data_IF_670361701558
#
_entry.id   IF_670361701558
#
_cell.length_a   1.000
_cell.length_b   1.000
_cell.length_c   1.000
_cell.angle_alpha   90.00
_cell.angle_beta   90.00
_cell.angle_gamma   90.00
#
_symmetry.space_group_name_H-M   'P 1'
#
loop_
_entity.id
_entity.type
_entity.pdbx_description
1 polymer ?
#
# COMPACT_ATOMS: atom_id res chain seq x y z
N UNK A 1 -5.28 61.61 -22.66
CA UNK A 1 -6.28 60.76 -22.70
C UNK A 1 -6.73 59.50 -23.77
N UNK A 2 -6.73 58.65 -23.17
CA UNK A 2 -6.83 57.85 -22.06
C UNK A 2 -6.26 56.23 -22.78
N UNK A 3 -5.20 55.72 -22.01
CA UNK A 3 -4.30 53.96 -22.55
C UNK A 3 -5.51 53.60 -21.58
N UNK A 4 -6.19 52.50 -22.51
CA UNK A 4 -6.62 51.34 -21.81
C UNK A 4 -5.84 50.44 -21.60
N UNK A 5 -5.97 49.85 -20.17
CA UNK A 5 -4.98 48.80 -19.69
C UNK A 5 -5.67 47.36 -20.01
N UNK A 6 -5.14 46.36 -20.54
CA UNK A 6 -5.92 44.80 -19.90
C UNK A 6 -5.18 44.50 -19.02
N UNK A 7 -5.63 43.63 -18.11
CA UNK A 7 -5.04 42.87 -17.27
C UNK A 7 -4.53 41.53 -17.69
N UNK A 8 -3.39 40.98 -17.52
CA UNK A 8 -3.13 39.84 -17.81
C UNK A 8 -3.25 38.81 -16.66
N UNK A 9 -3.94 37.97 -16.66
CA UNK A 9 -4.33 36.80 -15.94
C UNK A 9 -2.37 36.13 -16.08
N UNK A 10 -2.11 35.97 -14.93
CA UNK A 10 -0.89 35.63 -14.39
C UNK A 10 -1.60 34.27 -14.04
N UNK A 11 -1.62 33.01 -14.59
CA UNK A 11 -1.99 31.80 -14.55
C UNK A 11 -0.87 31.22 -13.90
N UNK A 12 -0.54 31.18 -12.04
CA UNK A 12 0.31 30.52 -11.52
C UNK A 12 0.41 29.10 -12.01
N UNK A 13 1.23 28.48 -12.59
CA UNK A 13 1.23 26.99 -12.77
C UNK A 13 2.51 26.92 -11.80
N UNK A 14 1.52 26.12 -10.40
CA UNK A 14 1.51 25.50 -9.48
C UNK A 14 1.95 24.09 -9.98
N UNK A 15 3.39 24.17 -10.22
CA UNK A 15 4.33 22.96 -10.56
C UNK A 15 4.73 22.05 -9.61
N UNK A 16 3.55 21.02 -9.44
CA UNK A 16 3.59 20.18 -8.15
C UNK A 16 4.80 19.27 -8.44
N UNK A 17 5.98 19.74 -8.30
CA UNK A 17 7.62 18.50 -8.20
C UNK A 17 6.93 17.33 -7.20
N UNK A 18 6.01 16.51 -7.21
CA UNK A 18 6.05 15.36 -6.23
C UNK A 18 6.94 14.13 -6.67
N UNK A 19 8.20 14.36 -6.05
CA UNK A 19 9.05 13.53 -6.41
C UNK A 19 8.56 11.67 -6.84
N UNK A 20 8.35 11.21 -7.53
CA UNK A 20 8.18 10.29 -8.11
C UNK A 20 9.21 9.73 -8.32
N UNK A 21 10.27 9.25 -7.17
CA UNK A 21 11.54 7.66 -6.94
C UNK A 21 11.33 6.61 -5.93
N UNK A 22 10.47 6.35 -5.35
CA UNK A 22 10.52 5.21 -4.32
C UNK A 22 9.26 4.14 -4.02
N UNK A 23 8.15 4.29 -4.96
CA UNK A 23 7.04 4.14 -4.37
C UNK A 23 6.85 2.57 -5.52
N UNK A 24 8.27 2.17 -6.60
CA UNK A 24 7.41 1.52 -7.61
C UNK A 24 7.82 0.20 -7.31
N UNK A 25 8.27 0.11 -6.49
CA UNK A 25 9.22 -1.56 -6.47
C UNK A 25 8.60 -2.42 -5.33
N UNK A 26 8.27 -3.59 -5.88
CA UNK A 26 7.43 -4.72 -4.95
C UNK A 26 8.47 -5.68 -4.60
N UNK A 27 9.75 -5.23 -4.77
CA UNK A 27 10.59 -6.39 -4.65
C UNK A 27 11.13 -7.42 -6.00
N UNK A 28 12.33 -7.58 -6.33
CA UNK A 28 12.51 -8.55 -7.36
C UNK A 28 11.81 -10.36 -7.10
N UNK A 29 11.68 -10.32 -7.91
CA UNK A 29 11.51 -11.91 -8.10
C UNK A 29 11.44 -12.36 -9.84
N UNK A 30 11.89 -13.23 -10.27
CA UNK A 30 12.19 -13.62 -11.47
C UNK A 30 11.15 -15.00 -12.07
N UNK A 31 9.88 -15.12 -12.43
CA UNK A 31 9.34 -15.75 -12.84
C UNK A 31 8.14 -15.76 -13.40
N UNK A 32 7.44 -15.59 -14.09
CA UNK A 32 6.41 -15.14 -15.30
C UNK A 32 5.68 -16.10 -14.46
N UNK A 33 4.08 -15.26 -13.95
CA UNK A 33 3.05 -15.51 -14.07
C UNK A 33 2.34 -14.15 -15.11
N UNK A 34 0.87 -14.82 -15.36
CA UNK A 34 0.05 -14.51 -16.08
C UNK A 34 -0.62 -13.12 -15.56
N UNK A 35 -0.44 -12.09 -16.69
CA UNK A 35 -1.13 -10.53 -16.35
C UNK A 35 -2.29 -10.75 -15.70
N UNK A 36 -2.36 -9.83 -14.34
CA UNK A 36 -3.79 -10.21 -13.99
C UNK A 36 -4.79 -8.85 -14.77
N UNK A 37 -5.50 -9.23 -15.90
CA UNK A 37 -6.93 -8.35 -16.60
C UNK A 37 -7.21 -7.30 -15.13
N UNK A 38 -7.52 -6.87 -15.32
CA UNK A 38 -7.95 -4.76 -14.84
C UNK A 38 -9.09 -4.32 -15.44
N UNK A 39 -9.87 -5.29 -14.94
CA UNK A 39 -10.98 -4.24 -15.71
C UNK A 39 -12.04 -3.50 -14.21
N UNK A 40 -12.68 -2.32 -14.53
CA UNK A 40 -13.04 -1.50 -13.46
C UNK A 40 -12.18 -0.78 -12.67
N UNK A 41 -12.69 0.69 -12.08
CA UNK A 41 -11.65 1.42 -10.94
C UNK A 41 -12.43 0.58 -9.99
N UNK A 42 -11.93 0.55 -8.42
CA UNK A 42 -11.93 0.05 -7.68
C UNK A 42 -11.41 -2.06 -7.65
N UNK A 43 -10.71 -2.32 -8.38
CA UNK A 43 -10.54 -4.02 -8.08
C UNK A 43 -9.89 -3.86 -6.96
N UNK A 44 -8.83 -3.21 -6.27
CA UNK A 44 -7.88 -4.12 -5.54
C UNK A 44 -8.53 -3.15 -3.87
N UNK A 45 -9.25 -2.20 -3.80
CA UNK A 45 -9.29 -1.19 -2.40
C UNK A 45 -10.26 -2.47 -1.75
N UNK A 46 -9.89 -2.30 -0.70
CA UNK A 46 -11.03 -3.13 0.67
C UNK A 46 -11.17 -2.40 1.77
N UNK A 47 -12.13 -2.83 2.70
CA UNK A 47 -12.07 -1.71 3.93
C UNK A 47 -10.83 -1.72 4.68
N UNK A 48 -11.03 -0.11 4.49
CA UNK A 48 -9.68 0.31 5.05
C UNK A 48 -9.50 0.46 6.59
N UNK A 49 -10.25 0.04 7.23
CA UNK A 49 -10.08 -1.10 8.46
C UNK A 49 -9.16 -1.55 8.77
N UNK A 50 -8.03 -1.89 9.40
CA UNK A 50 -6.95 -2.38 10.12
C UNK A 50 -7.63 -3.77 10.89
N UNK A 51 -8.51 -3.38 11.86
CA UNK A 51 -9.11 -4.17 13.13
C UNK A 51 -9.77 -5.49 13.18
N UNK A 52 -10.32 -5.58 11.46
CA UNK A 52 -11.43 -6.63 11.62
C UNK A 52 -10.09 -8.10 10.52
N UNK A 53 -8.83 -8.41 10.83
CA UNK A 53 -8.22 -9.30 10.58
C UNK A 53 -7.79 -10.09 11.19
N UNK A 54 -7.20 -10.89 10.86
CA UNK A 54 -6.81 -12.51 11.66
C UNK A 54 -5.61 -12.24 12.59
N UNK A 55 -5.74 -12.55 13.95
CA UNK A 55 -4.91 -11.98 14.68
C UNK A 55 -4.11 -13.77 14.85
N UNK A 56 -2.29 -13.16 15.32
CA UNK A 56 -1.79 -14.08 15.25
C UNK A 56 -1.77 -14.96 16.53
N UNK A 57 -1.64 -14.24 17.73
CA UNK A 57 -2.25 -14.79 18.67
C UNK A 57 -3.71 -15.19 19.41
N UNK A 58 -3.97 -16.50 19.59
CA UNK A 58 -5.22 -16.61 19.33
C UNK A 58 -5.01 -17.42 21.13
N UNK A 59 -6.27 -17.76 22.09
CA UNK A 59 -5.92 -19.01 23.29
C UNK A 59 -5.70 -20.25 22.74
N UNK A 60 -5.88 -20.90 21.50
CA UNK A 60 -6.22 -22.00 20.82
C UNK A 60 -4.30 -22.21 20.44
N UNK A 61 -3.86 -21.44 19.91
CA UNK A 61 -2.50 -21.30 19.59
C UNK A 61 -1.29 -21.48 20.68
N UNK A 62 -0.51 -22.31 20.57
CA UNK A 62 0.84 -22.71 21.43
C UNK A 62 1.95 -21.65 20.91
N UNK A 63 2.31 -20.81 21.85
CA UNK A 63 3.39 -19.43 22.11
C UNK A 63 4.74 -19.56 23.02
N UNK A 64 5.47 -19.35 22.10
CA UNK A 64 7.09 -19.65 22.18
C UNK A 64 7.41 -18.13 22.16
N UNK A 65 8.26 -17.85 23.40
CA UNK A 65 8.78 -16.70 23.39
C UNK A 65 10.11 -15.98 23.89
N UNK A 66 10.41 -15.02 22.66
CA UNK A 66 12.27 -14.81 23.24
C UNK A 66 12.49 -13.16 23.61
N UNK A 67 12.98 -12.53 25.20
CA UNK A 67 13.13 -11.97 25.82
C UNK A 67 14.33 -11.45 25.23
N UNK A 68 14.72 -10.85 24.21
CA UNK A 68 16.45 -10.27 23.70
C UNK A 68 16.77 -9.38 24.87
N UNK A 69 16.50 -8.24 25.22
CA UNK A 69 16.78 -7.21 26.04
C UNK A 69 17.48 -7.74 27.81
N UNK A 70 17.07 -9.19 28.27
CA UNK A 70 16.94 -9.37 29.40
C UNK A 70 15.74 -8.83 30.48
N UNK A 71 15.03 -7.63 29.87
CA UNK A 71 14.02 -7.21 30.89
C UNK A 71 12.43 -8.22 31.58
N UNK A 72 12.72 -8.88 31.46
CA UNK A 72 12.20 -9.69 31.32
C UNK A 72 10.48 -9.96 30.70
N UNK A 73 10.78 -9.04 29.83
CA UNK A 73 9.12 -8.86 28.96
C UNK A 73 9.80 -9.36 27.63
N UNK A 74 9.14 -10.63 27.01
CA UNK A 74 9.28 -11.18 25.28
C UNK A 74 9.33 -10.06 24.57
N UNK A 75 10.00 -10.06 22.93
CA UNK A 75 9.92 -9.13 22.28
C UNK A 75 9.97 -10.09 20.70
N UNK A 76 9.70 -11.14 20.97
CA UNK A 76 9.39 -12.20 19.68
C UNK A 76 8.58 -13.30 20.52
N UNK A 77 7.33 -13.36 19.58
CA UNK A 77 6.53 -14.36 20.06
C UNK A 77 6.63 -15.34 18.45
N UNK A 78 7.04 -16.75 18.96
CA UNK A 78 6.54 -17.52 18.07
C UNK A 78 5.25 -18.11 18.29
N UNK A 79 4.16 -18.59 17.31
CA UNK A 79 3.02 -18.89 17.39
C UNK A 79 3.14 -20.02 16.33
N UNK A 80 2.09 -21.41 16.94
CA UNK A 80 2.15 -22.66 15.97
C UNK A 80 0.99 -22.86 16.65
N UNK A 81 0.16 -24.01 15.47
CA UNK A 81 -0.82 -24.82 15.87
C UNK A 81 0.06 -25.99 15.48
N UNK A 82 0.28 -27.01 16.72
CA UNK A 82 0.62 -28.10 16.63
C UNK A 82 1.81 -27.90 16.66
N UNK A 83 3.07 -28.57 15.54
CA UNK A 83 4.01 -28.57 15.33
C UNK A 83 4.64 -27.38 14.16
N UNK A 84 3.18 -27.01 13.89
CA UNK A 84 3.70 -25.68 12.28
C UNK A 84 3.79 -24.48 13.24
N UNK A 85 4.60 -23.88 12.88
CA UNK A 85 4.51 -22.47 13.05
C UNK A 85 3.73 -21.56 11.76
N UNK A 86 2.46 -21.07 12.43
CA UNK A 86 1.73 -20.35 11.76
C UNK A 86 2.34 -18.57 11.72
N UNK A 87 2.48 -18.21 12.85
CA UNK A 87 2.98 -16.85 12.60
C UNK A 87 3.99 -16.17 13.56
N UNK A 88 4.96 -15.01 13.44
CA UNK A 88 5.37 -14.84 14.74
C UNK A 88 5.22 -13.28 14.68
N UNK A 89 5.63 -12.51 15.72
CA UNK A 89 5.27 -11.30 16.54
C UNK A 89 6.84 -10.50 16.57
N UNK A 90 6.86 -9.65 16.22
CA UNK A 90 8.42 -9.14 17.09
C UNK A 90 8.22 -7.46 17.34
N UNK A 91 8.49 -7.07 18.43
CA UNK A 91 8.78 -5.63 19.28
C UNK A 91 10.23 -5.56 18.81
N UNK A 92 10.51 -4.94 18.07
CA UNK A 92 11.57 -4.21 17.73
C UNK A 92 12.20 -3.07 18.52
N UNK A 93 11.47 -2.26 19.04
CA UNK A 93 11.99 -0.86 19.75
C UNK A 93 12.08 -1.65 20.83
N UNK A 94 11.45 -2.48 21.57
CA UNK A 94 11.23 -2.51 23.09
C UNK A 94 10.95 -1.37 23.86
N UNK A 95 9.23 -1.40 23.39
CA UNK A 95 8.57 -0.61 23.71
C UNK A 95 7.11 -1.55 24.45
N UNK A 96 6.82 -2.68 24.28
CA UNK A 96 6.14 -3.72 24.80
C UNK A 96 5.05 -4.01 23.81
N UNK A 97 5.38 -2.70 22.36
CA UNK A 97 4.09 -3.10 21.76
C UNK A 97 4.63 -3.96 20.47
N UNK A 98 3.77 -3.94 19.54
CA UNK A 98 4.41 -5.32 18.52
C UNK A 98 4.77 -4.46 16.64
N UNK A 99 5.46 -4.35 16.55
CA UNK A 99 6.28 -3.70 15.34
C UNK A 99 6.27 -4.40 14.21
N UNK A 100 6.19 -5.62 14.04
CA UNK A 100 5.89 -6.48 13.36
C UNK A 100 5.41 -8.19 13.38
N UNK A 101 3.96 -8.03 12.48
CA UNK A 101 3.18 -9.66 12.30
C UNK A 101 3.53 -10.12 11.36
N UNK A 102 3.99 -11.36 11.42
CA UNK A 102 4.57 -12.47 9.99
C UNK A 102 3.77 -13.99 9.94
N UNK A 103 3.12 -13.94 8.38
CA UNK A 103 2.60 -14.91 8.80
C UNK A 103 2.81 -16.09 7.75
N UNK A 104 2.90 -16.81 7.67
CA UNK A 104 3.88 -18.53 7.30
C UNK A 104 2.79 -19.01 6.39
N UNK A 105 3.62 -19.46 5.23
CA UNK A 105 2.99 -20.75 4.53
C UNK A 105 3.22 -22.35 5.34
N UNK A 106 2.32 -23.26 4.73
CA UNK A 106 2.60 -24.35 4.73
C UNK A 106 3.72 -24.82 4.97
N UNK A 107 5.17 -24.38 4.54
CA UNK A 107 6.30 -24.33 4.72
C UNK A 107 7.12 -23.81 5.81
N UNK A 108 6.42 -23.23 6.51
CA UNK A 108 7.01 -22.20 8.14
C UNK A 108 7.64 -21.40 7.69
N UNK A 109 8.47 -21.30 6.14
CA UNK A 109 9.43 -20.29 5.81
C UNK A 109 9.18 -19.03 5.22
N UNK A 110 8.44 -19.13 4.19
CA UNK A 110 7.64 -18.17 3.32
C UNK A 110 6.66 -17.12 3.46
N UNK A 111 6.54 -16.07 4.05
CA UNK A 111 5.41 -15.10 4.35
C UNK A 111 4.06 -15.38 3.53
N UNK A 112 3.14 -15.73 3.86
CA UNK A 112 1.66 -15.31 2.88
C UNK A 112 1.32 -13.86 3.54
N UNK A 113 1.53 -13.35 4.63
CA UNK A 113 1.25 -12.09 4.88
C UNK A 113 2.47 -11.40 6.01
N UNK A 114 2.46 -10.31 5.81
CA UNK A 114 3.43 -9.45 6.86
C UNK A 114 2.46 -7.91 7.18
N UNK A 115 2.41 -7.68 7.99
CA UNK A 115 1.97 -6.41 9.05
C UNK A 115 2.91 -5.66 9.42
N UNK A 116 3.39 -4.50 9.71
CA UNK A 116 4.30 -3.31 10.01
C UNK A 116 3.69 -2.12 10.40
N UNK A 117 4.10 -1.94 11.81
CA UNK A 117 3.77 -0.50 12.27
C UNK A 117 5.36 0.51 12.56
N UNK A 118 5.16 0.92 11.45
CA UNK A 118 5.93 2.06 11.52
C UNK A 118 6.62 3.40 12.31
N UNK A 119 5.29 3.54 13.17
CA UNK A 119 5.68 4.74 13.78
C UNK A 119 5.91 4.17 14.99
N UNK A 120 5.87 3.21 15.34
CA UNK A 120 5.51 2.47 17.21
C UNK A 120 4.23 2.67 17.89
N UNK A 121 3.07 3.01 17.61
CA UNK A 121 2.27 3.30 18.25
C UNK A 121 1.07 2.36 18.55
N UNK A 122 1.79 0.80 18.36
CA UNK A 122 0.61 -0.31 18.25
C UNK A 122 -0.29 -0.39 17.03
N UNK A 123 -0.03 0.25 15.91
CA UNK A 123 -1.45 0.13 15.20
C UNK A 123 -0.48 -0.18 13.79
N UNK A 124 -1.37 -0.87 13.00
CA UNK A 124 -0.29 -1.56 11.79
C UNK A 124 -0.72 -0.36 10.79
N UNK A 125 0.79 0.39 9.72
CA UNK A 125 0.82 0.97 9.04
C UNK A 125 0.52 0.37 7.63
N UNK A 126 1.26 -1.10 7.87
CA UNK A 126 1.67 -1.56 6.23
C UNK A 126 1.53 -3.29 6.24
N UNK A 127 0.81 -3.18 4.96
CA UNK A 127 0.43 -4.43 5.27
C UNK A 127 0.86 -5.13 3.31
N UNK A 128 1.69 -6.53 3.44
CA UNK A 128 1.93 -6.76 2.44
C UNK A 128 1.52 -8.37 2.26
N UNK A 129 0.97 -9.00 1.05
CA UNK A 129 0.34 -10.18 0.98
C UNK A 129 0.95 -10.62 -0.60
N UNK A 130 1.46 -12.01 0.14
CA UNK A 130 1.83 -12.86 -1.14
C UNK A 130 1.72 -13.88 -1.65
N UNK A 131 2.01 -14.25 -2.54
CA UNK A 131 1.12 -15.52 -3.14
C UNK A 131 2.06 -16.72 -3.56
N UNK A 132 2.42 -17.73 -3.56
CA UNK A 132 3.81 -18.20 -3.81
C UNK A 132 5.41 -17.88 -3.34
N UNK A 133 5.32 -16.90 -2.73
CA UNK A 133 6.46 -16.16 -2.01
C UNK A 133 7.00 -15.11 -3.00
N UNK A 134 5.86 -14.55 -3.48
CA UNK A 134 5.95 -13.05 -4.46
C UNK A 134 4.96 -12.25 -3.91
N UNK A 135 5.32 -11.13 -3.61
CA UNK A 135 4.89 -9.99 -3.19
C UNK A 135 3.59 -9.91 -4.52
N UNK A 136 2.63 -9.73 -3.83
CA UNK A 136 0.93 -9.47 -5.05
C UNK A 136 0.14 -8.06 -4.96
N UNK A 137 0.25 -7.83 -3.30
CA UNK A 137 -0.43 -6.51 -2.96
C UNK A 137 0.37 -6.07 -1.85
N UNK A 138 0.07 -4.57 -1.77
CA UNK A 138 0.46 -3.79 -0.55
C UNK A 138 -0.45 -3.04 -0.29
N UNK A 139 -0.84 -2.66 0.85
CA UNK A 139 -1.63 -1.89 1.99
C UNK A 139 -0.85 -0.90 2.63
N UNK A 140 -1.37 0.56 2.51
CA UNK A 140 -0.64 1.29 3.65
C UNK A 140 -1.67 2.66 3.52
N UNK A 141 -1.04 2.60 5.23
CA UNK A 141 -1.88 3.97 5.60
C UNK A 141 -0.41 4.92 5.39
N UNK A 142 -0.59 6.05 4.89
CA UNK A 142 0.87 6.81 4.85
C UNK A 142 0.36 7.80 5.62
N UNK A 143 -0.67 8.05 6.09
CA UNK A 143 -0.67 9.61 7.04
C UNK A 143 -0.96 9.28 8.15
N UNK A 144 -0.92 7.81 8.71
CA UNK A 144 -0.44 7.58 10.15
C UNK A 144 -2.09 7.90 10.93
N UNK A 145 -3.72 7.73 10.11
CA UNK A 145 -4.73 7.73 11.03
C UNK A 145 -5.52 6.56 11.46
N UNK A 146 -4.89 5.73 10.97
CA UNK A 146 -5.45 4.26 11.14
C UNK A 146 -6.20 3.55 9.95
N UNK A 147 -6.29 4.43 8.99
CA UNK A 147 -6.76 3.87 7.80
C UNK A 147 -6.08 3.63 6.64
N UNK A 148 -6.45 2.51 5.91
CA UNK A 148 -5.27 2.56 4.69
C UNK A 148 -5.91 3.57 3.39
N UNK A 149 -5.34 4.58 3.20
CA UNK A 149 -5.06 5.39 2.06
C UNK A 149 -4.52 4.88 0.77
N UNK A 150 -3.74 3.75 0.53
CA UNK A 150 -3.07 3.54 -0.83
C UNK A 150 -2.87 1.93 -1.02
N UNK A 151 -3.53 1.51 -2.00
CA UNK A 151 -3.09 -0.04 -2.46
C UNK A 151 -2.45 -0.31 -3.60
N UNK A 152 -2.13 -1.00 -3.79
CA UNK A 152 -1.15 -1.52 -4.62
C UNK A 152 -1.19 -3.03 -5.20
N UNK A 153 -1.43 -2.87 -6.70
CA UNK A 153 -1.18 -4.21 -7.22
C UNK A 153 -0.21 -4.77 -7.83
N UNK A 154 1.15 -5.96 -7.22
CA UNK A 154 2.11 -6.09 -7.95
C UNK A 154 1.83 -7.30 -8.45
N UNK A 155 3.00 -7.34 -9.66
CA UNK A 155 3.65 -8.47 -10.91
C UNK A 155 4.45 -8.30 -11.26
N UNK A 156 5.25 -9.41 -11.20
CA UNK A 156 6.74 -9.66 -11.58
C UNK A 156 7.62 -8.70 -10.81
N UNK A 157 7.44 -8.56 -9.65
CA UNK A 157 8.22 -7.67 -8.84
C UNK A 157 8.00 -5.86 -8.97
N UNK A 158 7.01 -5.55 -9.78
CA UNK A 158 6.65 -4.37 -10.34
C UNK A 158 4.94 -3.86 -9.91
N UNK A 159 4.97 -2.78 -9.56
CA UNK A 159 3.53 -2.37 -9.84
C UNK A 159 2.98 -1.87 -10.73
N UNK A 160 1.78 -2.94 -10.81
CA UNK A 160 0.90 -2.58 -12.19
C UNK A 160 0.08 -1.75 -11.91
N UNK A 161 -1.10 -1.90 -10.71
CA UNK A 161 -1.65 -0.70 -10.34
C UNK A 161 -1.69 -0.52 -9.05
N UNK A 162 -1.82 1.13 -8.83
CA UNK A 162 -2.01 1.84 -7.42
C UNK A 162 -3.40 2.63 -7.31
N UNK A 163 -4.15 2.20 -6.12
CA UNK A 163 -5.60 3.08 -6.41
C UNK A 163 -5.15 3.79 -4.43
N UNK A 164 -5.79 5.10 -4.14
CA UNK A 164 -5.47 6.23 -3.47
C UNK A 164 -6.68 6.76 -3.18
N UNK A 165 -6.50 6.86 -1.97
CA UNK A 165 -7.46 7.75 -1.25
C UNK A 165 -7.14 9.05 -1.02
N UNK A 166 -6.51 10.15 -1.51
CA UNK A 166 -6.29 11.72 -1.58
C UNK A 166 -7.11 12.04 -0.51
N UNK A 167 -8.34 11.87 -0.17
CA UNK A 167 -8.87 13.07 0.02
C UNK A 167 -9.47 12.15 1.75
N UNK A 168 -9.08 11.05 2.08
CA UNK A 168 -9.51 10.39 3.14
C UNK A 168 -10.98 10.31 3.31
N UNK A 169 -11.06 9.64 2.54
CA UNK A 169 -12.97 9.49 2.45
C UNK A 169 -13.31 8.02 2.57
N UNK A 170 -12.52 7.16 2.76
CA UNK A 170 -12.64 5.64 3.12
C UNK A 170 -12.72 4.83 1.62
N UNK A 171 -12.02 5.65 0.86
CA UNK A 171 -12.52 4.63 -0.69
C UNK A 171 -11.24 5.44 -2.04
N UNK A 172 -10.85 4.65 -2.54
CA UNK A 172 -9.61 5.33 -3.75
C UNK A 172 -10.72 6.63 -4.58
N UNK A 173 -9.70 7.52 -4.94
CA UNK A 173 -9.90 8.54 -5.56
C UNK A 173 -9.31 9.03 -7.09
N UNK A 174 -7.85 8.13 -6.82
CA UNK A 174 -7.22 7.93 -7.91
C UNK A 174 -6.81 6.73 -8.10
N UNK A 175 -6.69 6.17 -9.45
CA UNK A 175 -6.37 5.04 -10.29
C UNK A 175 -5.26 5.40 -11.14
N UNK A 176 -4.07 4.61 -10.58
CA UNK A 176 -3.18 4.60 -11.88
C UNK A 176 -2.42 3.40 -12.17
N UNK A 177 -2.52 3.39 -13.24
CA UNK A 177 -1.67 2.37 -14.21
C UNK A 177 -0.06 2.11 -14.62
N UNK A 178 0.49 1.33 -14.59
CA UNK A 178 1.66 0.76 -15.02
C UNK A 178 2.42 0.08 -15.87
N UNK A 179 3.41 -0.02 -16.52
CA UNK A 179 3.57 -0.82 -17.56
C UNK A 179 4.89 -0.75 -17.57
N UNK A 180 5.67 -2.17 -17.56
CA UNK A 180 7.10 -2.06 -17.39
C UNK A 180 7.85 -1.14 -16.21
N UNK A 181 7.02 -0.70 -15.11
CA UNK A 181 7.13 -0.40 -13.91
C UNK A 181 7.07 1.69 -14.22
N UNK A 182 6.44 2.14 -15.14
CA UNK A 182 6.17 3.22 -15.62
C UNK A 182 5.08 3.61 -15.68
N UNK A 183 4.59 4.82 -15.52
CA UNK A 183 2.77 5.44 -15.17
C UNK A 183 2.35 5.69 -16.67
N UNK A 184 1.22 4.89 -16.92
CA UNK A 184 0.90 5.32 -18.63
C UNK A 184 -0.09 5.82 -18.30
N UNK A 185 -1.03 5.86 -17.17
CA UNK A 185 -2.63 6.20 -17.25
C UNK A 185 -2.60 6.69 -15.48
N UNK A 186 -3.08 7.84 -15.10
CA UNK A 186 -3.57 7.99 -14.00
C UNK A 186 -5.29 8.52 -14.27
N UNK A 187 -6.44 8.07 -13.64
CA UNK A 187 -7.88 8.20 -13.73
C UNK A 187 -7.99 9.13 -12.37
N UNK A 188 -8.75 10.15 -12.17
CA UNK A 188 -9.28 11.37 -11.05
C UNK A 188 -10.38 11.44 -11.09
N UNK A 189 -11.40 10.60 -9.51
CA UNK A 189 -12.78 11.04 -9.53
C UNK A 189 -12.49 12.00 -8.42
N UNK A 190 -12.47 13.52 -8.90
CA UNK A 190 -12.13 14.64 -7.83
C UNK A 190 -13.30 15.22 -7.17
N UNK A 191 -14.51 14.92 -7.68
CA UNK A 191 -15.35 15.02 -6.68
C UNK A 191 -16.12 13.96 -5.49
N UNK A 192 -15.80 12.53 -5.96
CA UNK A 192 -15.90 11.52 -5.62
C UNK A 192 -17.80 11.02 -5.53
N UNK A 193 -18.03 11.04 -6.93
CA UNK A 193 -19.59 10.53 -7.48
C UNK A 193 -19.36 9.40 -7.71
N UNK A 194 -17.83 8.78 -7.66
CA UNK A 194 -17.64 7.22 -8.59
C UNK A 194 -17.93 7.51 -10.24
N UNK A 195 -17.58 8.73 -10.57
CA UNK A 195 -16.96 9.08 -12.36
C UNK A 195 -15.69 10.06 -12.34
N UNK A 196 -14.70 9.30 -13.30
CA UNK A 196 -13.90 9.95 -13.87
C UNK A 196 -14.00 11.38 -14.02
N UNK A 197 -13.72 12.36 -13.51
CA UNK A 197 -13.41 13.88 -13.67
C UNK A 197 -12.39 13.95 -14.91
N UNK A 198 -10.95 13.14 -14.82
CA UNK A 198 -9.81 13.49 -15.45
C UNK A 198 -9.38 12.27 -15.44
N UNK A 199 -8.45 12.38 -16.99
CA UNK A 199 -7.36 11.23 -17.26
C UNK A 199 -6.22 11.79 -17.39
N UNK A 200 -5.10 11.24 -17.36
CA UNK A 200 -3.43 11.76 -17.58
C UNK A 200 -3.39 10.73 -18.15
N UNK A 201 -2.94 10.66 -19.33
CA UNK A 201 -1.82 9.84 -20.30
C UNK A 201 -0.38 10.50 -20.24
N UNK A 202 0.33 9.44 -20.00
CA UNK A 202 1.80 9.16 -19.77
C UNK A 202 2.64 8.63 -21.49
N UNK A 203 3.44 9.00 -21.48
CA UNK A 203 4.64 8.14 -22.82
C UNK A 203 6.26 8.24 -22.25
N UNK A 204 6.56 7.32 -21.54
CA UNK A 204 7.99 7.30 -21.15
C UNK A 204 8.21 8.14 -20.24
N UNK A 205 7.15 8.40 -19.44
CA UNK A 205 7.15 9.58 -17.79
C UNK A 205 7.01 10.52 -18.18
N UNK A 206 6.34 11.03 -19.07
CA UNK A 206 6.00 12.42 -19.43
C UNK A 206 4.57 12.42 -19.85
N UNK A 207 3.85 13.38 -19.09
CA UNK A 207 2.51 13.15 -19.45
C UNK A 207 2.32 13.89 -20.91
N UNK A 208 1.56 13.35 -21.55
CA UNK A 208 0.97 13.80 -22.91
C UNK A 208 -0.12 13.97 -23.17
N UNK A 209 -1.21 13.67 -22.57
CA UNK A 209 -2.38 13.90 -23.20
C UNK A 209 -2.97 14.26 -21.59
N UNK A 210 -4.09 15.18 -21.41
CA UNK A 210 -5.28 15.08 -20.27
C UNK A 210 -6.73 15.36 -20.71
N UNK A 211 -7.03 14.50 -20.24
CA UNK A 211 -9.12 14.51 -21.01
C UNK A 211 -9.64 14.77 -19.63
N UNK A 212 -10.60 15.70 -19.56
CA UNK A 212 -11.53 16.43 -18.82
C UNK A 212 -12.97 16.09 -19.22
N UNK A 213 -13.66 15.46 -17.98
CA UNK A 213 -15.05 15.43 -18.31
C UNK A 213 -15.59 16.74 -17.22
N UNK A 214 -16.72 16.95 -18.07
CA UNK A 214 -17.87 18.17 -17.25
C UNK A 214 -19.18 18.05 -16.96
#
# INVERSE_FOLDING_TARGET
MNSVHRPKAILSLLVGLLGASALSACGASSKSSTTPRLSDASVIARDPNLDDRERCQTPKRRVETLDLNGDGQPNIYHVFEGEQRVCSEFDLNFDGKVDIVRFYDTDQVRPIREEYDYDFDGLVDEVLIYEDGLLVRKEMDTNFDHKIDTWLLCHNGRVLIAERDRRLMGRPDVFERYEDGLLIEARYDDDLDGVIDRVETFQNGRLIEIAVDH
#
